data_IF_381855135569
#
_entry.id   IF_381855135569
#
_cell.length_a   1.000
_cell.length_b   1.000
_cell.length_c   1.000
_cell.angle_alpha   90.00
_cell.angle_beta   90.00
_cell.angle_gamma   90.00
#
_symmetry.space_group_name_H-M   'P 1'
#
loop_
_entity.id
_entity.type
_entity.pdbx_description
1 polymer ?
#
# COMPACT_ATOMS: atom_id res chain seq x y z
N UNK A 1 -23.70 -20.81 3.04
CA UNK A 1 -24.09 -22.06 1.54
C UNK A 1 -22.40 -22.89 1.90
N UNK A 2 -23.02 -24.50 2.31
CA UNK A 2 -22.02 -25.22 2.38
C UNK A 2 -20.67 -25.34 1.30
N UNK A 3 -19.45 -25.33 1.38
CA UNK A 3 -17.94 -25.07 0.71
C UNK A 3 -17.74 -26.31 0.31
N UNK A 4 -18.56 -27.04 -0.51
CA UNK A 4 -18.63 -27.98 -1.00
C UNK A 4 -19.24 -28.14 -3.00
N UNK A 5 -19.41 -26.82 -2.86
CA UNK A 5 -19.88 -26.41 -4.47
C UNK A 5 -19.01 -25.49 -5.52
N UNK A 6 -17.38 -26.01 -5.19
CA UNK A 6 -16.23 -25.39 -5.86
C UNK A 6 -15.24 -26.41 -6.56
N UNK A 7 -15.28 -27.87 -6.51
CA UNK A 7 -14.96 -28.91 -6.70
C UNK A 7 -15.20 -29.61 -8.20
N UNK A 8 -15.96 -28.92 -9.10
CA UNK A 8 -16.42 -29.49 -10.02
C UNK A 8 -16.43 -28.41 -11.46
N UNK A 9 -15.47 -27.41 -11.16
CA UNK A 9 -15.32 -26.54 -12.62
C UNK A 9 -14.36 -27.12 -13.39
N UNK A 10 -14.61 -26.92 -14.93
CA UNK A 10 -13.31 -27.29 -15.56
C UNK A 10 -12.39 -26.33 -15.62
N UNK A 11 -10.60 -26.81 -15.67
CA UNK A 11 -9.79 -25.95 -15.40
C UNK A 11 -9.25 -25.09 -15.96
N UNK A 12 -10.30 -25.13 -17.59
CA UNK A 12 -10.10 -24.24 -18.68
C UNK A 12 -11.00 -22.78 -18.20
N UNK A 13 -11.83 -22.63 -16.65
CA UNK A 13 -12.22 -21.59 -16.96
C UNK A 13 -11.73 -20.56 -15.83
N UNK A 14 -10.91 -21.03 -15.17
CA UNK A 14 -9.93 -20.85 -14.20
C UNK A 14 -9.17 -19.86 -14.09
N UNK A 15 -8.41 -19.56 -15.44
CA UNK A 15 -7.32 -18.76 -16.20
C UNK A 15 -7.53 -18.38 -16.88
N UNK A 16 -9.07 -17.77 -17.62
CA UNK A 16 -9.50 -16.89 -18.19
C UNK A 16 -10.43 -16.07 -16.93
N UNK A 17 -10.71 -16.29 -15.89
CA UNK A 17 -11.16 -15.17 -15.10
C UNK A 17 -10.36 -14.40 -14.18
N UNK A 18 -8.92 -15.15 -13.76
CA UNK A 18 -7.98 -14.25 -13.62
C UNK A 18 -7.20 -13.04 -14.25
N UNK A 19 -6.88 -13.58 -15.50
CA UNK A 19 -6.78 -12.58 -16.60
C UNK A 19 -7.11 -11.26 -16.90
N UNK A 20 -8.43 -11.65 -16.62
CA UNK A 20 -9.72 -10.24 -16.60
C UNK A 20 -10.15 -9.65 -15.55
N UNK A 21 -9.38 -9.39 -14.66
CA UNK A 21 -9.42 -9.07 -13.24
C UNK A 21 -8.46 -7.93 -12.87
N UNK A 22 -6.84 -8.37 -13.55
CA UNK A 22 -6.11 -7.32 -13.55
C UNK A 22 -5.91 -5.96 -14.41
N UNK A 23 -7.09 -6.45 -15.31
CA UNK A 23 -6.73 -4.86 -16.31
C UNK A 23 -7.50 -3.72 -15.71
N UNK A 24 -7.86 -3.25 -14.88
CA UNK A 24 -8.49 -2.08 -13.81
C UNK A 24 -7.20 -1.69 -13.68
N UNK A 25 -6.38 -1.63 -13.15
CA UNK A 25 -5.77 -0.75 -12.56
C UNK A 25 -4.51 -0.30 -13.73
N UNK A 26 -4.62 1.09 -13.41
CA UNK A 26 -3.45 2.10 -14.82
C UNK A 26 -2.28 1.29 -14.63
N UNK A 27 -1.40 0.75 -15.92
CA UNK A 27 -0.09 0.42 -15.65
C UNK A 27 0.97 1.03 -14.73
N UNK A 28 1.24 0.14 -13.78
CA UNK A 28 2.60 0.48 -12.42
C UNK A 28 3.38 2.09 -12.86
N UNK A 29 3.08 2.93 -12.64
CA UNK A 29 3.77 4.05 -12.80
C UNK A 29 4.83 4.46 -11.98
N UNK A 30 5.02 3.46 -10.85
CA UNK A 30 6.00 3.85 -10.09
C UNK A 30 7.45 3.61 -10.32
N UNK A 31 7.99 4.55 -10.10
CA UNK A 31 9.49 4.79 -10.20
C UNK A 31 10.20 4.38 -8.94
N UNK A 32 11.39 3.47 -9.16
CA UNK A 32 12.22 2.98 -8.23
C UNK A 32 13.31 3.98 -8.22
N UNK A 33 13.84 4.23 -7.10
CA UNK A 33 15.35 5.30 -6.63
C UNK A 33 15.84 4.00 -5.95
N UNK A 34 16.97 3.73 -5.74
CA UNK A 34 17.93 3.17 -4.49
C UNK A 34 18.73 3.87 -4.15
N UNK A 35 18.72 4.41 -2.62
CA UNK A 35 19.72 5.17 -2.41
C UNK A 35 20.73 4.06 -1.73
N UNK A 36 21.79 4.19 -1.91
CA UNK A 36 22.70 3.15 -2.22
C UNK A 36 23.39 3.04 -0.65
N UNK A 37 23.32 2.42 0.03
CA UNK A 37 23.54 2.18 1.62
C UNK A 37 25.31 2.21 1.94
N UNK A 38 25.78 2.43 2.75
CA UNK A 38 27.14 2.88 3.04
C UNK A 38 27.57 1.33 3.06
N UNK A 39 28.91 0.93 2.31
CA UNK A 39 29.52 -0.51 3.32
C UNK A 39 29.33 -0.92 4.23
N UNK A 40 29.17 -1.98 4.66
CA UNK A 40 28.42 -2.61 5.96
C UNK A 40 27.36 -1.85 6.76
N UNK A 41 26.56 -1.40 5.90
CA UNK A 41 25.23 -1.32 6.11
C UNK A 41 24.46 -2.09 7.30
N UNK A 42 23.65 -2.19 7.85
CA UNK A 42 22.11 -3.20 8.44
C UNK A 42 21.10 -2.49 8.14
N UNK A 43 20.98 -1.26 7.42
CA UNK A 43 19.35 -1.44 6.75
C UNK A 43 19.93 -0.81 4.91
N UNK A 44 18.80 -1.23 4.57
CA UNK A 44 19.22 -0.81 2.75
C UNK A 44 17.59 -0.26 3.25
N UNK A 45 17.70 1.61 2.61
CA UNK A 45 16.71 2.43 2.08
C UNK A 45 16.29 2.44 0.57
N UNK A 46 15.12 2.20 0.56
CA UNK A 46 14.53 2.45 -0.97
C UNK A 46 13.72 3.45 -1.17
N UNK A 47 13.88 4.47 -2.15
CA UNK A 47 12.37 5.66 -2.58
C UNK A 47 12.05 5.03 -3.70
N UNK A 48 10.38 5.02 -3.27
CA UNK A 48 9.62 5.12 -4.09
C UNK A 48 8.99 6.67 -4.72
N UNK A 49 8.59 6.35 -6.39
CA UNK A 49 7.45 7.46 -6.78
C UNK A 49 6.56 6.51 -7.39
N UNK A 50 4.97 7.35 -6.42
CA UNK A 50 3.92 6.96 -7.60
C UNK A 50 2.85 8.12 -7.92
N UNK A 51 2.38 7.74 -8.85
CA UNK A 51 1.37 8.87 -9.46
C UNK A 51 -0.06 8.85 -8.79
N UNK A 52 -0.42 9.38 -8.02
CA UNK A 52 -1.92 9.08 -7.57
C UNK A 52 -3.22 9.39 -7.72
N UNK A 53 -4.23 8.46 -7.83
CA UNK A 53 -5.51 8.90 -8.43
C UNK A 53 -5.54 10.46 -7.67
N UNK A 54 -7.07 10.25 -7.72
CA UNK A 54 -7.63 11.30 -6.45
C UNK A 54 -7.60 10.80 -4.96
N UNK A 55 -9.01 10.09 -4.68
CA UNK A 55 -8.85 9.77 -3.36
C UNK A 55 -8.38 8.29 -3.20
N UNK A 56 -7.45 7.56 -3.19
CA UNK A 56 -7.69 6.12 -2.97
C UNK A 56 -6.61 5.45 -1.96
N UNK A 57 -6.52 3.97 -2.44
CA UNK A 57 -5.95 3.06 -1.34
C UNK A 57 -5.19 2.50 -2.30
N UNK A 58 -3.61 2.83 -2.62
CA UNK A 58 -3.09 2.21 -3.79
C UNK A 58 -1.72 0.89 -3.39
N UNK A 59 -2.17 -0.37 -4.04
CA UNK A 59 -1.28 -1.50 -3.23
C UNK A 59 -0.28 -1.30 -3.81
N UNK A 60 1.06 -1.30 -3.07
CA UNK A 60 1.96 -1.25 -2.95
C UNK A 60 3.11 -2.40 -2.57
N UNK A 61 2.45 -3.42 -2.37
CA UNK A 61 2.60 -4.76 -1.54
C UNK A 61 3.88 -5.68 -2.55
N UNK A 62 3.66 -5.20 -3.58
CA UNK A 62 4.64 -6.19 -5.01
C UNK A 62 6.09 -4.82 -4.80
N UNK A 63 5.96 -3.80 -4.79
CA UNK A 63 7.11 -3.25 -4.51
C UNK A 63 7.76 -2.85 -3.26
N UNK A 64 7.20 -3.05 -1.90
CA UNK A 64 7.26 -3.33 -0.75
C UNK A 64 8.51 -4.47 -0.52
N UNK A 65 7.90 -6.14 -1.74
CA UNK A 65 8.45 -7.17 -1.72
C UNK A 65 9.40 -6.99 -2.37
N UNK A 66 9.55 -6.43 -3.51
CA UNK A 66 10.24 -6.24 -4.58
C UNK A 66 12.13 -5.35 -3.32
N UNK A 67 11.80 -4.61 -2.85
CA UNK A 67 12.38 -3.92 -1.95
C UNK A 67 13.57 -5.16 -0.53
N UNK A 68 12.61 -5.52 -0.50
CA UNK A 68 12.74 -7.08 0.24
C UNK A 68 13.97 -7.98 -0.02
N UNK A 69 13.18 -8.30 -1.77
CA UNK A 69 14.08 -8.71 -2.44
C UNK A 69 15.70 -8.48 -2.59
N UNK A 70 15.51 -7.06 -3.17
CA UNK A 70 16.46 -6.54 -3.63
C UNK A 70 17.52 -6.14 -2.43
N UNK A 71 17.56 -6.07 -0.88
CA UNK A 71 18.12 -5.43 0.16
C UNK A 71 18.98 -6.79 0.58
N UNK A 72 18.56 -8.53 -0.05
CA UNK A 72 19.48 -9.58 0.54
C UNK A 72 19.12 -9.69 1.90
N UNK A 73 18.79 -8.90 2.62
CA UNK A 73 18.28 -9.29 3.72
C UNK A 73 16.89 -10.42 4.24
N UNK A 74 17.42 -11.85 4.80
CA UNK A 74 16.71 -13.00 5.22
C UNK A 74 15.27 -12.44 6.32
N UNK A 75 16.34 -11.87 7.26
CA UNK A 75 15.18 -11.90 8.40
C UNK A 75 15.22 -10.70 9.07
N UNK A 76 14.67 -9.78 9.90
CA UNK A 76 14.63 -8.49 9.92
C UNK A 76 13.29 -7.68 10.18
N UNK A 77 13.57 -6.91 9.62
CA UNK A 77 12.34 -6.03 9.60
C UNK A 77 11.83 -4.82 8.82
N UNK A 78 10.99 -4.55 8.26
CA UNK A 78 10.50 -3.76 6.69
C UNK A 78 9.41 -2.60 7.42
N UNK A 79 10.22 -1.17 7.16
CA UNK A 79 9.56 0.09 7.62
C UNK A 79 9.13 0.76 6.49
N UNK A 80 7.51 0.91 5.82
CA UNK A 80 7.28 1.00 5.09
C UNK A 80 7.31 3.22 5.30
N UNK A 81 7.01 3.71 4.57
CA UNK A 81 6.92 5.43 5.14
C UNK A 81 6.58 5.96 4.21
N UNK A 82 5.58 7.24 4.58
CA UNK A 82 5.07 7.86 3.68
C UNK A 82 4.98 9.72 4.20
N UNK A 83 6.12 10.42 3.36
CA UNK A 83 6.41 11.79 4.39
C UNK A 83 5.58 12.69 3.86
N UNK A 84 4.57 12.47 3.81
CA UNK A 84 2.97 13.26 3.37
C UNK A 84 2.00 13.55 4.59
N UNK A 85 1.55 14.70 4.24
CA UNK A 85 0.51 15.07 5.43
C UNK A 85 -0.89 14.96 5.27
N UNK A 86 -1.04 14.11 3.93
CA UNK A 86 -2.63 14.20 3.12
C UNK A 86 -2.50 12.96 2.70
N UNK A 87 -1.69 12.09 2.71
CA UNK A 87 -1.26 10.38 2.76
C UNK A 87 -0.61 9.92 4.03
N UNK A 88 -1.05 8.16 3.81
CA UNK A 88 -0.62 7.45 4.97
C UNK A 88 -0.16 6.15 4.22
N UNK A 89 0.40 5.10 5.07
CA UNK A 89 0.54 3.54 4.92
C UNK A 89 -0.54 3.29 5.90
N UNK A 90 -1.18 1.50 4.82
CA UNK A 90 -2.01 1.03 6.41
C UNK A 90 -1.81 0.01 5.39
N UNK A 91 -1.98 -1.43 6.47
CA UNK A 91 -2.32 -2.88 6.09
C UNK A 91 -3.48 -3.49 5.70
N UNK A 92 -4.00 -3.76 4.86
CA UNK A 92 -5.48 -4.18 4.87
C UNK A 92 -5.64 -5.73 4.07
N UNK A 93 -6.99 -5.71 3.97
CA UNK A 93 -7.32 -7.05 3.12
C UNK A 93 -7.19 -6.38 1.26
N UNK A 94 -6.43 -7.37 0.58
CA UNK A 94 -6.05 -6.54 -1.06
C UNK A 94 -6.69 -8.55 -1.70
N UNK A 95 -7.53 -8.97 -1.18
CA UNK A 95 -8.41 -10.22 -1.75
C UNK A 95 -9.35 -9.46 -2.63
N UNK A 96 -10.48 -8.83 -1.82
CA UNK A 96 -11.53 -8.20 -2.77
C UNK A 96 -11.56 -6.59 -2.81
N UNK A 97 -11.75 -5.97 -4.07
CA UNK A 97 -11.77 -4.78 -4.46
C UNK A 97 -12.67 -3.79 -3.83
N UNK A 98 -13.62 -4.56 -3.02
CA UNK A 98 -15.09 -3.79 -2.71
C UNK A 98 -14.58 -3.50 -0.98
N UNK A 99 -13.77 -4.28 -0.49
CA UNK A 99 -12.71 -3.69 0.72
C UNK A 99 -12.33 -2.31 0.42
N UNK A 100 -11.56 -1.91 -0.44
CA UNK A 100 -10.79 -0.62 -1.07
C UNK A 100 -12.12 0.42 -0.63
N UNK A 101 -13.19 0.21 -1.81
CA UNK A 101 -14.40 1.11 -1.83
C UNK A 101 -14.76 1.51 -0.17
N UNK A 102 -15.16 0.26 0.39
CA UNK A 102 -15.65 0.94 1.89
C UNK A 102 -15.42 1.49 2.62
N UNK A 103 -14.00 0.84 2.96
CA UNK A 103 -12.73 2.32 3.69
C UNK A 103 -13.18 3.27 3.23
N UNK A 104 -13.22 3.80 2.07
CA UNK A 104 -13.08 5.38 1.66
C UNK A 104 -14.23 5.52 1.69
N UNK A 105 -15.22 5.19 1.86
CA UNK A 105 -16.57 5.46 2.04
C UNK A 105 -17.08 5.83 3.69
N UNK A 106 -16.28 4.80 4.40
CA UNK A 106 -15.93 4.53 5.56
C UNK A 106 -15.46 5.96 6.04
N UNK A 107 -13.92 6.35 5.73
CA UNK A 107 -13.27 7.41 6.05
C UNK A 107 -13.91 8.56 5.40
N UNK A 108 -14.60 8.84 4.10
CA UNK A 108 -15.13 10.15 3.91
C UNK A 108 -16.34 10.38 5.40
N UNK A 109 -16.70 9.10 5.43
CA UNK A 109 -18.16 9.58 6.40
C UNK A 109 -17.05 9.80 8.00
N UNK A 110 -16.22 9.25 8.43
CA UNK A 110 -15.69 9.56 9.40
C UNK A 110 -15.48 10.88 9.81
N UNK A 111 -14.71 11.54 8.87
CA UNK A 111 -13.70 12.66 8.40
C UNK A 111 -14.14 13.58 7.82
N UNK A 112 -15.42 14.18 7.87
CA UNK A 112 -16.15 15.01 6.09
C UNK A 112 -15.48 16.02 6.40
N UNK A 113 -15.70 16.74 5.45
CA UNK A 113 -15.43 18.02 5.23
C UNK A 113 -16.17 19.14 6.06
N UNK A 114 -15.69 20.18 7.29
CA UNK A 114 -16.57 21.15 7.71
C UNK A 114 -16.54 22.62 7.56
N UNK A 115 -17.88 23.27 7.38
CA UNK A 115 -17.39 24.86 7.49
C UNK A 115 -16.79 25.52 8.35
N UNK A 116 -16.23 24.52 9.66
CA UNK A 116 -15.69 25.47 10.97
C UNK A 116 -13.78 25.08 10.21
N UNK A 117 -13.85 24.42 9.45
CA UNK A 117 -12.02 24.13 9.55
C UNK A 117 -11.88 25.32 8.91
N UNK A 118 -10.25 25.86 9.10
CA UNK A 118 -9.94 27.19 9.16
C UNK A 118 -8.48 27.13 7.79
N UNK A 119 -8.14 25.94 7.45
CA UNK A 119 -7.34 25.72 6.19
C UNK A 119 -7.04 26.04 4.86
N UNK A 120 -6.64 26.90 4.52
CA UNK A 120 -7.06 27.65 2.96
C UNK A 120 -6.86 26.92 2.12
N UNK A 121 -6.16 25.79 2.03
CA UNK A 121 -6.35 25.05 0.94
C UNK A 121 -7.50 24.09 1.11
N UNK A 122 -8.18 24.29 2.00
CA UNK A 122 -9.74 23.47 2.32
C UNK A 122 -9.41 21.81 1.69
N UNK A 123 -8.32 21.32 2.34
CA UNK A 123 -8.07 20.02 2.62
C UNK A 123 -7.65 19.13 3.98
N UNK A 124 -8.55 19.94 5.15
CA UNK A 124 -8.54 19.75 6.36
C UNK A 124 -8.78 18.29 6.61
N UNK A 125 -10.03 17.61 5.89
CA UNK A 125 -10.36 16.22 5.49
C UNK A 125 -9.30 15.25 5.24
N UNK A 126 -8.29 15.60 4.45
CA UNK A 126 -7.10 14.39 3.93
C UNK A 126 -6.34 14.38 5.32
N UNK A 127 -6.10 15.71 5.97
CA UNK A 127 -4.73 16.12 6.81
C UNK A 127 -5.42 14.95 7.95
N UNK A 128 -7.12 15.36 8.38
CA UNK A 128 -7.31 14.43 9.91
C UNK A 128 -7.25 12.67 8.71
N UNK A 129 -7.61 12.43 7.71
CA UNK A 129 -7.87 11.01 7.29
C UNK A 129 -6.83 9.96 7.42
N UNK A 130 -5.34 11.18 6.96
CA UNK A 130 -3.91 10.65 6.28
C UNK A 130 -3.23 10.66 8.52
N UNK A 131 -3.35 11.51 9.25
CA UNK A 131 -3.16 11.43 10.75
C UNK A 131 -3.93 9.95 11.19
N UNK A 132 -5.57 9.88 10.93
CA UNK A 132 -5.65 8.42 11.64
C UNK A 132 -5.25 7.12 11.25
N UNK A 133 -5.07 7.30 9.69
CA UNK A 133 -4.25 6.32 9.12
C UNK A 133 -2.70 5.93 9.57
N UNK A 134 -1.83 6.71 9.86
CA UNK A 134 -0.61 6.72 10.18
C UNK A 134 0.11 6.78 8.91
N UNK A 135 1.09 7.57 9.18
CA UNK A 135 2.51 7.59 8.27
C UNK A 135 3.30 6.15 8.07
N UNK A 136 3.44 5.40 9.03
CA UNK A 136 4.21 4.50 8.69
C UNK A 136 3.41 2.91 8.95
N UNK A 137 3.71 1.60 8.53
CA UNK A 137 3.51 0.37 9.09
C UNK A 137 5.32 -0.59 9.33
N UNK A 138 5.36 -1.28 9.97
CA UNK A 138 6.61 -2.30 10.31
C UNK A 138 6.15 -3.55 9.96
N UNK A 139 6.64 -4.05 9.66
CA UNK A 139 6.54 -5.62 8.87
C UNK A 139 7.67 -6.52 9.17
N UNK A 140 7.45 -7.76 10.04
CA UNK A 140 8.66 -8.51 10.35
C UNK A 140 8.75 -9.16 8.80
N UNK A 141 10.29 -9.51 8.27
CA UNK A 141 10.60 -9.75 7.27
C UNK A 141 11.09 -11.33 7.69
N UNK A 142 10.85 -12.63 7.22
CA UNK A 142 11.76 -14.19 7.32
C UNK A 142 11.82 -14.37 6.02
N UNK A 143 13.14 -15.36 5.75
CA UNK A 143 13.85 -15.99 4.80
C UNK A 143 13.06 -15.19 3.64
N UNK A 144 13.77 -13.45 3.82
CA UNK A 144 13.78 -13.09 2.59
C UNK A 144 11.74 -12.37 2.53
N UNK A 145 10.98 -12.71 3.13
CA UNK A 145 9.39 -12.32 2.88
C UNK A 145 9.29 -11.55 3.86
N UNK A 146 7.74 -10.33 3.16
CA UNK A 146 7.03 -9.99 4.74
C UNK A 146 6.78 -10.65 4.99
N UNK A 147 6.60 -10.89 6.20
CA UNK A 147 5.33 -12.39 7.06
C UNK A 147 4.10 -11.02 7.50
N UNK A 148 3.30 -10.99 6.27
CA UNK A 148 1.39 -10.32 6.02
C UNK A 148 0.75 -11.83 6.27
N UNK A 149 -0.39 -11.89 6.73
CA UNK A 149 -1.10 -13.11 6.47
C UNK A 149 -2.18 -12.89 5.00
N UNK A 150 -2.92 -14.18 4.99
CA UNK A 150 -3.15 -14.37 3.77
C UNK A 150 -3.78 -13.43 2.95
N UNK A 151 -4.77 -12.58 3.59
CA UNK A 151 -5.44 -11.14 2.93
C UNK A 151 -4.66 -10.21 3.03
N UNK A 152 -3.51 -9.98 3.48
CA UNK A 152 -2.89 -8.63 3.84
C UNK A 152 -2.60 -8.09 2.54
N UNK A 153 -2.11 -7.08 2.75
CA UNK A 153 -1.54 -6.16 1.48
C UNK A 153 -1.17 -4.81 2.03
N UNK A 154 -0.41 -4.11 1.44
CA UNK A 154 -0.05 -2.84 1.88
C UNK A 154 -0.27 -1.45 0.93
N UNK A 155 -0.79 -0.89 1.21
CA UNK A 155 -1.25 0.54 0.96
C UNK A 155 -0.73 2.09 1.12
N UNK A 156 -0.58 2.75 -0.02
CA UNK A 156 -0.26 4.18 0.05
C UNK A 156 -2.20 4.42 -0.09
N UNK A 157 -1.89 5.21 0.89
CA UNK A 157 -3.48 5.83 0.96
C UNK A 157 -3.28 6.93 0.32
N UNK A 158 -4.32 7.73 -0.70
CA UNK A 158 -3.82 9.13 -0.84
C UNK A 158 -5.32 9.62 -0.44
N UNK A 159 -4.89 10.91 -0.35
CA UNK A 159 -6.63 11.51 0.36
C UNK A 159 -6.50 12.76 -0.30
N UNK A 160 -5.68 13.17 -0.86
CA UNK A 160 -5.81 15.00 -1.14
C UNK A 160 -5.00 14.88 -3.27
N UNK A 161 -5.36 13.59 -3.95
CA UNK A 161 -4.41 13.52 -4.94
C UNK A 161 -5.79 14.45 -5.86
N UNK A 162 -5.19 13.97 -7.23
CA UNK A 162 -4.35 13.37 -8.06
C UNK A 162 -2.69 14.22 -7.62
N UNK A 163 -1.68 13.15 -7.04
CA UNK A 163 -0.45 13.99 -7.10
C UNK A 163 0.82 13.08 -7.51
N UNK A 164 1.53 13.28 -7.97
CA UNK A 164 2.86 12.81 -7.53
C UNK A 164 3.74 12.75 -6.30
N UNK A 165 3.97 11.42 -5.28
CA UNK A 165 3.93 11.15 -4.61
C UNK A 165 5.27 10.32 -3.95
N UNK A 166 5.87 10.33 -2.88
CA UNK A 166 6.90 9.22 -2.63
C UNK A 166 6.87 8.81 -1.39
N UNK A 167 7.27 7.29 -1.50
CA UNK A 167 7.04 6.66 -0.20
C UNK A 167 8.29 6.11 -0.09
N UNK A 168 9.28 5.73 1.26
CA UNK A 168 10.20 4.69 1.86
C UNK A 168 9.91 3.55 2.34
N UNK A 169 10.70 2.58 1.90
CA UNK A 169 11.14 1.23 2.27
C UNK A 169 12.24 1.11 2.38
N UNK A 170 12.40 0.96 4.32
CA UNK A 170 13.56 0.48 4.86
C UNK A 170 13.62 -0.82 5.58
N UNK A 171 14.62 -1.82 4.63
CA UNK A 171 14.38 -3.15 5.16
C UNK A 171 15.50 -2.87 6.34
N UNK A 172 15.92 -3.66 7.13
CA UNK A 172 16.85 -3.48 8.56
C UNK A 172 16.85 -4.55 9.15
N UNK A 173 17.85 -4.86 8.96
CA UNK A 173 18.73 -6.55 9.94
C UNK A 173 18.13 -6.46 11.12
N UNK A 174 17.62 -8.19 11.82
CA UNK A 174 17.11 -8.36 13.05
C UNK A 174 18.28 -8.79 13.46
#
# INVERSE_FOLDING_TARGET
MPAEFLCNLPKNLTTHLTHKLYSVFPKDTTEKIEILPKKGANAMLYSYTLETPAENLCPITAQVQGAVADSGITDGICVVYCPHTTAGITINENADPDVVTDLLLAYRKAFPDRPEFRHMEGNSSAHARASAMGSSVTIPVRNGRLVLGTWQGVYFCEFDGPRRRTFYVNVIVG
#
